data_IF_747048350823
#
_entry.id   IF_747048350823
#
_cell.length_a   1.000
_cell.length_b   1.000
_cell.length_c   1.000
_cell.angle_alpha   90.00
_cell.angle_beta   90.00
_cell.angle_gamma   90.00
#
_symmetry.space_group_name_H-M   'P 1'
#
loop_
_entity.id
_entity.type
_entity.pdbx_description
1 polymer ?
#
# COMPACT_ATOMS: atom_id res chain seq x y z
N UNK A 1 6.72 21.59 20.94
CA UNK A 1 8.36 21.21 21.34
C UNK A 1 8.87 19.93 21.31
N UNK A 2 9.56 19.23 20.26
CA UNK A 2 10.79 18.39 20.41
C UNK A 2 11.28 18.32 18.68
N UNK A 3 12.88 18.58 18.49
CA UNK A 3 13.70 18.70 17.94
C UNK A 3 13.82 17.17 16.90
N UNK A 4 13.82 17.16 15.31
CA UNK A 4 14.39 16.48 14.77
C UNK A 4 15.55 17.17 13.92
N UNK A 5 16.71 16.68 14.79
CA UNK A 5 18.25 17.16 14.41
C UNK A 5 18.18 16.25 13.16
N UNK A 6 18.53 17.23 12.09
CA UNK A 6 19.01 17.05 10.50
C UNK A 6 20.45 15.72 10.89
N UNK A 7 20.61 15.34 9.82
CA UNK A 7 22.39 14.49 9.37
C UNK A 7 22.87 14.50 7.72
N UNK A 8 23.75 14.93 7.91
CA UNK A 8 24.10 15.72 6.96
C UNK A 8 24.42 14.52 5.76
N UNK A 9 24.63 15.12 4.68
CA UNK A 9 25.49 15.16 3.41
C UNK A 9 26.71 14.00 3.69
N UNK A 10 26.79 13.23 2.65
CA UNK A 10 28.14 12.73 2.26
C UNK A 10 28.47 12.68 1.26
N UNK A 11 29.34 13.88 0.66
CA UNK A 11 29.70 14.23 -0.52
C UNK A 11 31.18 12.78 -0.53
N UNK A 12 31.41 11.73 -2.13
CA UNK A 12 32.61 11.32 -2.51
C UNK A 12 32.72 12.34 -3.50
N UNK A 13 33.84 12.80 -3.71
CA UNK A 13 34.44 12.94 -4.87
C UNK A 13 34.83 11.95 -5.82
N UNK A 14 35.33 11.88 -7.02
CA UNK A 14 36.08 11.67 -8.22
C UNK A 14 37.23 10.94 -8.05
N UNK A 15 37.15 10.44 -8.86
CA UNK A 15 38.51 9.73 -9.15
C UNK A 15 38.51 9.41 -10.95
N UNK A 16 39.66 10.29 -11.35
CA UNK A 16 39.92 10.57 -12.59
C UNK A 16 40.87 9.59 -12.95
N UNK A 17 41.05 8.83 -14.12
CA UNK A 17 42.28 8.23 -14.71
C UNK A 17 42.60 8.41 -16.09
N UNK A 18 42.80 9.29 -16.95
CA UNK A 18 43.29 9.39 -18.21
C UNK A 18 43.96 8.41 -18.86
N UNK A 19 43.72 8.15 -20.09
CA UNK A 19 44.66 7.32 -20.91
C UNK A 19 44.38 7.43 -22.59
N UNK A 20 44.25 8.69 -23.09
CA UNK A 20 45.62 9.09 -24.39
C UNK A 20 45.96 7.82 -25.25
N UNK A 21 45.26 7.80 -26.68
CA UNK A 21 45.41 8.18 -27.74
C UNK A 21 46.91 7.44 -28.14
N UNK A 22 46.61 6.56 -29.39
CA UNK A 22 48.23 6.48 -30.62
C UNK A 22 47.61 5.88 -31.77
N UNK A 23 47.04 6.52 -32.59
CA UNK A 23 47.57 6.59 -33.72
C UNK A 23 47.58 5.72 -35.11
N UNK A 24 46.98 6.54 -36.17
CA UNK A 24 47.24 6.15 -37.51
C UNK A 24 48.12 4.72 -38.01
N UNK A 25 48.15 4.33 -39.29
CA UNK A 25 48.45 4.69 -40.74
C UNK A 25 47.61 5.01 -42.06
N UNK A 26 47.35 5.69 -42.70
CA UNK A 26 48.08 6.41 -44.04
C UNK A 26 48.53 5.05 -44.81
N UNK A 27 47.56 5.30 -46.13
CA UNK A 27 47.43 5.05 -47.31
C UNK A 27 48.83 4.58 -48.36
N UNK A 28 48.91 5.09 -49.61
CA UNK A 28 48.16 5.47 -50.74
C UNK A 28 47.73 4.49 -51.82
N UNK A 29 46.52 4.58 -52.86
CA UNK A 29 47.42 4.91 -54.46
C UNK A 29 45.91 4.74 -55.68
N UNK A 30 45.15 5.90 -56.08
CA UNK A 30 45.05 6.63 -57.46
C UNK A 30 44.54 5.09 -58.86
N UNK A 31 44.79 5.79 -59.60
CA UNK A 31 43.22 6.16 -60.56
C UNK A 31 43.42 5.52 -62.04
N UNK A 32 42.19 5.81 -62.46
CA UNK A 32 41.61 5.88 -63.86
C UNK A 32 40.67 4.93 -64.35
N UNK A 33 39.45 4.64 -65.12
CA UNK A 33 39.36 5.42 -66.26
C UNK A 33 37.62 4.96 -66.43
N UNK A 34 36.80 5.87 -66.87
CA UNK A 34 36.29 5.83 -68.12
C UNK A 34 35.06 4.89 -68.76
N UNK A 35 33.85 5.55 -68.74
CA UNK A 35 32.85 5.55 -70.00
C UNK A 35 31.76 4.18 -69.49
N UNK A 36 30.74 4.01 -70.26
CA UNK A 36 29.51 5.57 -70.84
C UNK A 36 28.34 4.54 -71.24
N UNK A 37 27.39 4.81 -71.14
CA UNK A 37 25.86 4.36 -71.69
C UNK A 37 25.13 3.35 -71.00
N UNK A 38 23.53 3.77 -70.62
CA UNK A 38 22.49 4.20 -71.75
C UNK A 38 21.31 4.27 -70.62
N UNK A 39 20.66 5.65 -70.70
CA UNK A 39 19.42 5.71 -70.80
C UNK A 39 17.96 4.64 -70.11
N UNK A 40 16.76 5.46 -69.55
CA UNK A 40 15.71 5.37 -69.55
C UNK A 40 15.03 4.04 -68.87
N UNK A 41 14.39 4.29 -67.61
CA UNK A 41 12.44 4.28 -68.04
C UNK A 41 12.08 4.61 -66.86
N UNK A 42 10.92 5.51 -66.69
CA UNK A 42 9.81 5.79 -65.60
C UNK A 42 9.53 4.66 -64.68
N UNK A 43 9.35 4.94 -63.88
CA UNK A 43 7.89 4.41 -62.98
C UNK A 43 7.62 2.98 -62.20
N UNK A 44 7.77 3.49 -60.87
CA UNK A 44 6.79 2.81 -60.05
C UNK A 44 7.41 3.18 -58.57
N UNK A 45 6.81 3.94 -57.84
CA UNK A 45 6.38 4.03 -56.46
C UNK A 45 6.85 2.24 -55.73
N UNK A 46 7.79 1.90 -55.43
CA UNK A 46 7.56 1.04 -54.07
C UNK A 46 6.87 1.48 -52.83
N UNK A 47 5.49 1.25 -52.43
CA UNK A 47 4.35 1.01 -51.88
C UNK A 47 5.19 0.21 -50.34
N UNK A 48 5.88 1.55 -49.57
CA UNK A 48 6.69 1.09 -48.29
C UNK A 48 5.25 0.47 -47.64
N UNK A 49 5.20 -1.08 -46.78
CA UNK A 49 4.07 -1.32 -46.43
C UNK A 49 4.43 -0.79 -44.93
N UNK A 50 3.26 -0.24 -44.72
CA UNK A 50 3.03 0.46 -43.27
C UNK A 50 3.50 -0.34 -42.12
N UNK A 51 4.47 -0.86 -41.05
CA UNK A 51 4.70 -2.13 -40.11
C UNK A 51 4.28 -1.17 -39.01
N UNK A 52 2.69 -1.31 -38.06
CA UNK A 52 2.42 -1.06 -37.31
C UNK A 52 2.94 -1.72 -35.40
N UNK A 53 3.36 -2.67 -36.22
CA UNK A 53 4.08 -4.22 -35.16
C UNK A 53 5.04 -3.94 -34.62
N UNK A 54 5.97 -2.90 -34.99
CA UNK A 54 7.16 -3.04 -33.95
C UNK A 54 7.49 -1.82 -32.88
N UNK A 55 6.30 -0.36 -32.55
CA UNK A 55 6.37 0.11 -31.62
C UNK A 55 5.76 -0.60 -30.61
N UNK A 56 4.14 -1.91 -31.14
CA UNK A 56 3.77 -2.36 -30.00
C UNK A 56 5.00 -3.64 -29.35
N UNK A 57 5.64 -4.18 -29.69
CA UNK A 57 7.23 -5.19 -29.42
C UNK A 57 7.98 -4.75 -28.70
N UNK A 58 8.22 -2.92 -28.79
CA UNK A 58 9.23 -2.26 -28.05
C UNK A 58 8.42 -2.10 -26.93
N UNK A 59 7.30 -1.27 -26.62
CA UNK A 59 6.73 -1.27 -25.77
C UNK A 59 6.32 -2.61 -24.39
N UNK A 60 6.15 -3.71 -24.85
CA UNK A 60 5.73 -5.09 -24.18
C UNK A 60 7.20 -5.03 -23.07
N UNK A 61 8.51 -4.80 -24.10
CA UNK A 61 9.47 -4.87 -23.94
C UNK A 61 9.78 -3.79 -22.77
N UNK A 62 9.88 -2.96 -22.57
CA UNK A 62 10.26 -1.82 -21.89
C UNK A 62 9.42 -2.28 -20.22
N UNK A 63 7.77 -2.41 -20.26
CA UNK A 63 7.44 -2.57 -18.94
C UNK A 63 8.14 -4.25 -18.30
N UNK A 64 8.16 -5.34 -19.06
CA UNK A 64 9.02 -6.67 -19.02
C UNK A 64 10.40 -6.52 -18.57
N UNK A 65 11.08 -5.50 -19.13
CA UNK A 65 12.64 -4.89 -18.64
C UNK A 65 12.60 -3.75 -17.64
N UNK A 66 11.79 -3.25 -17.18
CA UNK A 66 11.41 -2.49 -15.73
C UNK A 66 11.04 -3.37 -15.01
N UNK A 67 10.25 -4.27 -14.84
CA UNK A 67 9.26 -5.19 -13.94
C UNK A 67 10.85 -5.85 -13.66
N UNK A 68 11.84 -6.34 -14.57
CA UNK A 68 12.73 -7.04 -14.11
C UNK A 68 14.06 -6.53 -13.51
N UNK A 69 14.44 -5.53 -13.49
CA UNK A 69 15.42 -4.14 -12.75
C UNK A 69 14.71 -4.20 -11.73
N UNK A 70 13.47 -3.82 -11.47
CA UNK A 70 12.76 -3.27 -10.18
C UNK A 70 12.54 -4.36 -9.00
N UNK A 71 12.32 -5.90 -9.18
CA UNK A 71 12.14 -6.90 -8.78
C UNK A 71 13.66 -6.64 -8.62
N UNK A 72 15.12 -7.22 -9.78
CA UNK A 72 16.19 -7.88 -8.91
C UNK A 72 16.49 -6.73 -8.17
N UNK A 73 16.43 -5.47 -8.27
CA UNK A 73 16.87 -4.62 -7.32
C UNK A 73 16.12 -4.58 -5.83
N UNK A 74 15.13 -4.58 -5.94
CA UNK A 74 14.13 -4.73 -4.60
C UNK A 74 13.65 -5.92 -3.57
N UNK A 75 14.02 -7.15 -4.87
CA UNK A 75 13.40 -8.17 -3.80
C UNK A 75 13.83 -9.34 -4.41
N UNK A 76 15.50 -9.23 -4.97
CA UNK A 76 16.98 -10.22 -4.79
C UNK A 76 17.07 -10.45 -3.27
N UNK A 77 17.71 -11.64 -2.85
CA UNK A 77 18.09 -11.45 -1.28
C UNK A 77 17.52 -10.62 -0.53
N UNK A 78 15.62 -10.48 -0.52
CA UNK A 78 15.15 -9.89 0.28
C UNK A 78 14.32 -10.46 1.22
N UNK A 79 14.16 -11.59 1.25
CA UNK A 79 13.64 -12.45 2.44
C UNK A 79 14.29 -12.40 3.75
N UNK A 80 13.45 -12.60 5.11
CA UNK A 80 13.99 -12.42 6.08
C UNK A 80 15.18 -13.79 6.70
N UNK A 81 15.15 -14.96 6.28
CA UNK A 81 16.16 -15.66 6.27
C UNK A 81 17.05 -15.59 5.32
N UNK A 82 17.01 -15.14 4.71
CA UNK A 82 18.44 -14.45 3.93
C UNK A 82 19.08 -13.31 4.08
N UNK A 83 18.67 -12.46 5.27
CA UNK A 83 19.18 -11.31 6.07
C UNK A 83 19.96 -11.63 7.17
N UNK A 84 18.88 -12.72 7.64
CA UNK A 84 19.51 -13.00 9.46
C UNK A 84 18.66 -14.14 9.81
N UNK A 85 19.94 -16.02 9.23
CA UNK A 85 19.37 -17.16 9.69
C UNK A 85 19.04 -17.20 11.40
N UNK A 86 18.46 -18.41 11.48
CA UNK A 86 17.79 -18.45 12.67
C UNK A 86 18.61 -18.86 14.09
N UNK A 87 20.11 -18.90 13.70
CA UNK A 87 21.22 -19.47 14.59
C UNK A 87 21.93 -17.88 15.00
N UNK A 88 22.08 -16.73 13.64
CA UNK A 88 22.06 -15.17 14.10
C UNK A 88 21.46 -14.84 14.81
N UNK A 89 19.92 -15.17 14.68
CA UNK A 89 19.05 -14.14 15.84
C UNK A 89 18.83 -14.86 17.19
N UNK A 90 19.11 -15.89 17.24
CA UNK A 90 19.45 -16.67 18.76
C UNK A 90 20.32 -15.78 19.16
N UNK A 91 21.42 -15.59 18.34
CA UNK A 91 22.62 -15.08 19.05
C UNK A 91 22.46 -13.85 19.45
N UNK A 92 21.65 -13.02 19.33
CA UNK A 92 21.21 -11.70 19.97
C UNK A 92 20.58 -11.65 21.15
N UNK A 93 19.72 -12.46 21.66
CA UNK A 93 19.63 -12.87 23.16
C UNK A 93 19.81 -13.44 24.32
N UNK A 94 20.29 -13.24 25.26
CA UNK A 94 20.89 -13.78 26.18
C UNK A 94 20.91 -15.05 26.39
N UNK A 95 21.73 -15.34 26.53
CA UNK A 95 22.61 -17.07 26.69
C UNK A 95 21.12 -17.80 27.41
N UNK A 96 20.46 -17.61 28.50
CA UNK A 96 19.32 -18.45 29.52
C UNK A 96 17.88 -17.90 28.58
N UNK A 97 17.81 -17.42 27.83
CA UNK A 97 16.58 -17.18 26.78
C UNK A 97 17.13 -17.85 25.38
N UNK A 98 17.96 -17.83 25.03
CA UNK A 98 18.20 -18.40 23.71
C UNK A 98 17.41 -19.87 22.96
N UNK A 99 17.32 -20.85 24.02
CA UNK A 99 16.61 -21.85 24.49
C UNK A 99 15.02 -22.12 23.80
N UNK A 100 14.56 -20.93 24.70
CA UNK A 100 13.29 -20.41 25.00
C UNK A 100 12.37 -20.68 23.03
N UNK A 101 11.19 -21.17 23.12
CA UNK A 101 10.34 -22.17 21.95
C UNK A 101 10.05 -20.16 21.25
N UNK A 102 10.07 -19.34 22.68
CA UNK A 102 9.22 -18.16 21.91
C UNK A 102 10.37 -17.33 20.82
N UNK A 103 11.29 -17.86 20.91
CA UNK A 103 12.73 -16.99 20.03
C UNK A 103 12.38 -17.50 18.49
N UNK A 104 12.01 -18.60 18.51
CA UNK A 104 11.57 -19.52 17.25
C UNK A 104 9.99 -18.74 16.69
N UNK A 105 9.47 -18.58 17.24
CA UNK A 105 7.73 -18.12 17.00
C UNK A 105 7.94 -16.42 16.67
N UNK A 106 9.02 -15.62 17.02
CA UNK A 106 8.92 -14.59 16.56
C UNK A 106 9.84 -14.56 15.92
N UNK A 107 11.03 -15.22 15.44
CA UNK A 107 11.67 -15.33 13.95
C UNK A 107 10.44 -15.67 13.53
N UNK A 108 10.14 -16.53 12.83
CA UNK A 108 8.71 -16.71 12.17
C UNK A 108 7.77 -15.48 11.99
N UNK A 109 7.32 -14.99 13.21
CA UNK A 109 5.66 -13.86 12.37
C UNK A 109 7.13 -12.35 11.96
N UNK A 110 8.74 -12.45 12.49
CA UNK A 110 9.13 -11.81 11.55
C UNK A 110 9.52 -11.76 9.91
N UNK A 111 9.34 -13.08 9.85
CA UNK A 111 9.61 -13.84 8.35
C UNK A 111 8.45 -13.21 7.91
N UNK A 112 7.40 -13.85 8.59
CA UNK A 112 6.07 -13.97 7.58
C UNK A 112 5.85 -11.80 7.19
N UNK A 113 6.09 -11.12 8.34
CA UNK A 113 5.69 -9.97 8.69
C UNK A 113 6.45 -9.24 6.74
N UNK A 114 7.72 -9.64 7.39
CA UNK A 114 8.41 -9.43 5.90
C UNK A 114 8.14 -10.25 4.61
N UNK A 115 7.45 -11.05 4.03
CA UNK A 115 7.04 -11.72 2.99
C UNK A 115 5.85 -10.58 2.86
N UNK A 116 4.89 -10.23 3.52
CA UNK A 116 3.88 -9.91 3.58
C UNK A 116 4.48 -8.27 2.74
N UNK A 117 5.41 -7.57 3.49
CA UNK A 117 6.04 -6.75 3.15
C UNK A 117 6.40 -6.48 1.58
N UNK A 118 7.30 -7.74 1.86
CA UNK A 118 7.62 -8.18 -0.29
C UNK A 118 6.50 -8.51 -1.34
N UNK A 119 5.42 -8.76 -0.72
CA UNK A 119 4.24 -9.13 -1.87
C UNK A 119 3.67 -7.39 -2.19
N UNK A 120 3.57 -6.59 -1.10
CA UNK A 120 3.02 -5.34 -1.45
C UNK A 120 4.17 -4.86 -2.19
N UNK A 121 5.09 -4.54 -2.43
CA UNK A 121 6.27 -4.29 -3.30
C UNK A 121 6.18 -4.61 -4.74
N UNK A 122 5.98 -6.29 -4.51
CA UNK A 122 5.94 -6.97 -5.71
C UNK A 122 4.61 -6.37 -6.87
N UNK A 123 3.59 -5.82 -5.93
CA UNK A 123 2.54 -5.32 -6.65
C UNK A 123 2.80 -4.06 -7.24
N UNK A 124 3.15 -3.19 -6.01
CA UNK A 124 3.89 -2.01 -6.32
C UNK A 124 4.70 -1.62 -7.37
N UNK A 125 5.71 -2.74 -8.17
CA UNK A 125 6.40 -2.80 -8.95
C UNK A 125 5.71 -3.21 -10.37
N UNK A 126 4.66 -4.26 -9.99
CA UNK A 126 3.87 -4.33 -11.54
C UNK A 126 3.04 -3.18 -11.36
N UNK A 127 2.32 -2.27 -10.93
CA UNK A 127 1.66 -0.84 -10.53
C UNK A 127 2.56 -0.19 -11.59
N UNK A 128 3.56 0.59 -11.11
CA UNK A 128 4.86 1.58 -11.48
C UNK A 128 4.89 1.25 -12.76
N UNK A 129 5.32 -0.51 -13.03
CA UNK A 129 5.64 -0.63 -14.61
C UNK A 129 5.07 -0.60 -15.22
N UNK A 130 3.93 -0.51 -15.25
CA UNK A 130 2.09 -0.50 -16.09
C UNK A 130 2.05 1.31 -16.25
N UNK A 131 2.34 1.85 -15.11
CA UNK A 131 1.94 3.29 -15.53
C UNK A 131 2.98 3.78 -15.97
N UNK A 132 4.37 3.87 -15.77
CA UNK A 132 5.20 4.36 -16.38
C UNK A 132 5.32 3.81 -17.89
N UNK A 133 4.64 3.09 -18.39
CA UNK A 133 4.79 2.29 -19.31
C UNK A 133 3.85 3.12 -20.69
N UNK A 134 2.63 3.61 -19.52
CA UNK A 134 1.56 4.63 -19.81
C UNK A 134 2.00 5.76 -20.23
N UNK A 135 3.11 6.48 -19.35
CA UNK A 135 3.21 7.50 -19.41
C UNK A 135 3.62 7.80 -20.72
N UNK A 136 4.90 7.00 -21.25
CA UNK A 136 5.90 7.04 -21.91
C UNK A 136 4.60 6.94 -23.36
N UNK A 137 4.06 5.89 -23.44
CA UNK A 137 2.93 6.05 -24.53
C UNK A 137 2.74 7.39 -25.02
N UNK A 138 1.88 7.91 -24.01
CA UNK A 138 1.34 9.03 -24.31
C UNK A 138 1.92 10.80 -24.55
N UNK A 139 3.60 10.47 -24.03
CA UNK A 139 4.63 11.43 -24.53
C UNK A 139 4.98 11.42 -25.81
N UNK A 140 5.29 9.61 -26.36
CA UNK A 140 5.13 9.32 -27.53
C UNK A 140 4.35 9.95 -28.31
N UNK A 141 2.66 9.71 -28.24
CA UNK A 141 1.17 10.20 -29.04
C UNK A 141 1.27 11.88 -28.84
N UNK A 142 1.68 12.69 -27.51
CA UNK A 142 1.76 14.21 -27.70
C UNK A 142 2.88 14.51 -28.94
N UNK A 143 4.27 14.18 -28.66
CA UNK A 143 5.50 14.57 -29.66
C UNK A 143 4.75 14.14 -31.20
N UNK A 144 4.04 12.91 -31.57
CA UNK A 144 3.59 12.63 -32.69
C UNK A 144 2.63 13.16 -33.11
N UNK A 145 2.12 14.04 -32.55
CA UNK A 145 0.66 14.80 -32.47
C UNK A 145 0.74 16.37 -32.65
N UNK A 146 2.11 16.40 -31.69
CA UNK A 146 2.90 17.79 -31.77
C UNK A 146 3.31 17.95 -33.73
N UNK A 147 4.03 17.07 -34.50
CA UNK A 147 3.59 16.81 -35.77
C UNK A 147 2.97 16.64 -37.05
N UNK A 148 1.47 16.72 -36.09
CA UNK A 148 0.45 16.62 -37.20
C UNK A 148 -0.83 17.07 -36.43
N UNK A 149 -1.21 18.18 -36.70
CA UNK A 149 -2.05 19.05 -36.22
C UNK A 149 -3.34 18.67 -36.68
N UNK A 150 -4.04 17.33 -35.59
CA UNK A 150 -5.68 17.26 -36.29
C UNK A 150 -5.82 15.25 -35.80
N UNK A 151 -7.13 15.56 -34.60
CA UNK A 151 -7.87 14.72 -34.57
C UNK A 151 -7.27 13.34 -34.08
N UNK A 152 -7.37 12.66 -32.87
CA UNK A 152 -7.36 11.81 -32.08
C UNK A 152 -6.99 12.07 -30.34
N UNK A 153 -8.04 12.36 -29.64
CA UNK A 153 -8.48 12.34 -27.93
C UNK A 153 -9.59 11.35 -28.01
N UNK A 154 -9.91 10.38 -28.04
CA UNK A 154 -11.02 9.64 -27.36
C UNK A 154 -11.10 8.11 -27.27
N UNK A 155 -9.69 7.29 -27.50
CA UNK A 155 -9.95 5.88 -27.22
C UNK A 155 -9.17 5.31 -26.12
N UNK A 156 -8.73 6.17 -24.37
CA UNK A 156 -8.00 5.46 -23.74
C UNK A 156 -7.97 5.48 -22.24
N UNK A 157 -9.27 6.51 -22.13
CA UNK A 157 -9.69 6.71 -20.83
C UNK A 157 -9.99 5.98 -19.62
N UNK A 158 -10.94 5.12 -20.30
CA UNK A 158 -11.39 3.78 -19.72
C UNK A 158 -10.90 3.33 -18.67
N UNK A 159 -9.05 2.45 -19.60
CA UNK A 159 -8.27 1.46 -18.92
C UNK A 159 -7.80 1.97 -17.67
N UNK A 160 -7.76 3.41 -17.60
CA UNK A 160 -6.58 4.12 -16.16
C UNK A 160 -7.72 4.01 -15.13
N UNK A 161 -9.27 4.09 -15.37
CA UNK A 161 -10.52 4.08 -14.76
C UNK A 161 -10.50 2.73 -14.16
N UNK A 162 -10.19 1.64 -14.31
CA UNK A 162 -10.26 0.29 -13.88
C UNK A 162 -9.25 -0.21 -13.36
N UNK A 163 -7.94 0.46 -13.38
CA UNK A 163 -7.09 -0.01 -13.05
C UNK A 163 -6.86 0.65 -11.05
N UNK A 164 -7.64 2.30 -11.48
CA UNK A 164 -8.14 3.07 -10.14
C UNK A 164 -8.97 2.07 -8.76
N UNK A 165 -9.52 1.49 -9.72
CA UNK A 165 -10.88 0.69 -8.40
C UNK A 165 -10.28 0.05 -7.75
N UNK A 166 -9.02 -0.70 -8.04
CA UNK A 166 -8.61 -1.65 -7.48
C UNK A 166 -7.21 -1.25 -6.14
N UNK A 167 -7.01 -0.13 -6.42
CA UNK A 167 -6.08 0.40 -5.25
C UNK A 167 -7.09 1.70 -4.78
N UNK A 168 -7.80 1.43 -3.91
CA UNK A 168 -8.53 2.98 -3.51
C UNK A 168 -8.07 4.00 -3.61
N UNK A 169 -9.19 4.94 -3.23
CA UNK A 169 -9.13 6.53 -4.22
C UNK A 169 -7.29 7.33 -3.56
N UNK A 170 -6.36 7.16 -4.12
CA UNK A 170 -5.05 7.96 -4.36
C UNK A 170 -5.97 9.18 -5.63
N UNK A 171 -6.00 10.15 -5.12
CA UNK A 171 -7.16 11.54 -5.30
C UNK A 171 -6.25 11.39 -6.39
N UNK A 172 -6.78 11.12 -8.18
CA UNK A 172 -6.37 11.20 -9.33
C UNK A 172 -6.21 13.01 -9.65
N UNK A 173 -5.98 13.56 -8.98
CA UNK A 173 -6.32 15.46 -9.28
C UNK A 173 -5.30 15.44 -10.68
N UNK A 174 -6.25 14.90 -11.64
CA UNK A 174 -6.11 16.15 -13.28
C UNK A 174 -5.20 17.30 -12.73
N UNK A 175 -4.33 17.03 -12.72
CA UNK A 175 -3.45 18.14 -12.22
C UNK A 175 -3.48 19.25 -13.56
N UNK A 176 -4.88 19.92 -13.21
CA UNK A 176 -4.90 21.29 -13.28
C UNK A 176 -4.34 22.34 -12.18
N UNK A 177 -2.92 23.07 -12.46
CA UNK A 177 -2.82 23.62 -11.58
C UNK A 177 -3.72 24.29 -10.99
N UNK A 178 -4.74 24.43 -10.36
CA UNK A 178 -5.53 25.11 -9.84
C UNK A 178 -5.10 26.75 -8.97
N UNK A 179 -5.50 27.47 -9.11
CA UNK A 179 -5.01 28.66 -8.95
C UNK A 179 -5.04 28.47 -7.31
N UNK A 180 -3.91 28.90 -6.63
CA UNK A 180 -3.54 28.96 -5.49
C UNK A 180 -4.87 29.55 -4.29
N UNK A 181 -5.61 30.51 -4.90
CA UNK A 181 -7.19 30.18 -4.39
C UNK A 181 -8.10 29.19 -3.91
N UNK A 182 -8.33 28.45 -5.03
CA UNK A 182 -8.83 27.48 -5.23
C UNK A 182 -8.18 26.33 -4.93
N UNK A 183 -7.58 26.20 -4.74
CA UNK A 183 -6.35 24.61 -3.95
C UNK A 183 -6.29 25.15 -2.17
N UNK A 184 -6.75 26.72 -1.56
CA UNK A 184 -6.20 26.95 -0.39
C UNK A 184 -8.33 26.49 0.21
N UNK A 185 -9.30 26.93 -0.55
CA UNK A 185 -10.85 27.08 -0.32
C UNK A 185 -10.17 25.12 -0.29
N UNK A 186 -10.22 24.41 -1.36
CA UNK A 186 -10.27 23.12 -1.23
C UNK A 186 -9.59 22.58 0.35
N UNK A 187 -8.21 23.30 0.26
CA UNK A 187 -8.04 22.67 1.90
C UNK A 187 -8.86 22.93 2.77
N UNK A 188 -9.26 24.05 2.90
CA UNK A 188 -9.99 24.76 4.30
C UNK A 188 -11.68 22.97 4.11
N UNK A 189 -12.10 23.19 3.35
CA UNK A 189 -13.23 22.66 2.78
C UNK A 189 -13.03 21.28 3.18
N UNK A 190 -11.89 20.73 3.19
CA UNK A 190 -11.31 19.43 3.52
C UNK A 190 -11.08 19.33 4.85
N UNK A 191 -10.47 19.86 5.51
CA UNK A 191 -10.17 20.40 6.68
C UNK A 191 -11.83 20.27 7.57
N UNK A 192 -12.50 20.84 7.34
CA UNK A 192 -13.61 21.50 7.69
C UNK A 192 -14.17 19.78 7.67
N UNK A 193 -14.08 19.01 6.85
CA UNK A 193 -14.80 17.85 6.64
C UNK A 193 -14.24 17.06 7.69
N UNK A 194 -12.57 16.74 7.30
CA UNK A 194 -12.16 16.04 8.65
C UNK A 194 -12.54 16.58 10.00
N UNK A 195 -12.10 17.51 10.53
CA UNK A 195 -12.89 18.15 11.71
C UNK A 195 -14.49 17.33 12.15
N UNK A 196 -15.31 17.68 11.60
CA UNK A 196 -16.64 17.29 11.41
C UNK A 196 -16.68 15.70 11.58
N UNK A 197 -15.98 15.03 10.77
CA UNK A 197 -15.76 13.49 10.95
C UNK A 197 -15.07 13.42 12.27
N UNK A 198 -14.44 13.83 12.35
CA UNK A 198 -13.77 13.45 14.20
C UNK A 198 -14.75 14.05 15.41
N UNK A 199 -15.82 14.95 15.42
CA UNK A 199 -16.11 14.86 16.17
C UNK A 199 -17.79 14.52 16.16
N UNK A 200 -17.99 13.61 15.06
CA UNK A 200 -19.00 12.48 14.94
C UNK A 200 -18.38 11.22 16.02
N UNK A 201 -17.39 10.98 14.91
CA UNK A 201 -16.13 9.96 16.22
C UNK A 201 -15.70 10.19 17.44
N UNK A 202 -15.79 11.15 17.91
CA UNK A 202 -15.31 11.71 19.41
C UNK A 202 -17.27 11.06 20.15
N UNK A 203 -18.30 11.76 19.48
CA UNK A 203 -19.67 11.88 20.21
C UNK A 203 -19.73 9.85 20.19
N UNK A 204 -19.85 9.42 19.06
CA UNK A 204 -19.80 8.01 19.17
C UNK A 204 -18.97 7.36 20.09
N UNK A 205 -17.52 7.62 19.91
CA UNK A 205 -16.88 6.91 21.36
C UNK A 205 -17.37 7.29 22.63
N UNK A 206 -18.11 8.43 22.81
CA UNK A 206 -18.50 8.70 24.04
C UNK A 206 -20.16 7.93 24.36
N UNK A 207 -20.69 7.89 23.58
CA UNK A 207 -21.98 6.61 23.62
C UNK A 207 -22.06 5.62 23.68
N UNK A 208 -19.90 4.66 23.03
CA UNK A 208 -19.97 3.05 22.94
C UNK A 208 -19.33 3.57 24.94
N UNK A 209 -18.65 4.49 25.05
CA UNK A 209 -18.09 4.53 26.63
C UNK A 209 -19.67 4.34 27.24
N UNK A 210 -20.42 5.27 27.27
CA UNK A 210 -21.68 5.37 28.58
C UNK A 210 -22.02 4.11 28.39
N UNK A 211 -22.11 3.44 27.04
CA UNK A 211 -23.32 2.03 27.05
C UNK A 211 -22.49 0.80 27.39
N UNK A 212 -20.95 0.66 27.63
CA UNK A 212 -20.38 0.01 28.33
C UNK A 212 -20.21 0.32 30.06
N UNK A 213 -20.35 1.58 30.65
CA UNK A 213 -20.35 2.06 31.52
C UNK A 213 -21.75 1.73 32.37
N UNK A 214 -22.58 1.63 31.62
CA UNK A 214 -23.91 1.18 31.96
C UNK A 214 -24.12 -0.54 31.83
N UNK A 215 -24.11 -1.35 30.97
CA UNK A 215 -23.70 -2.50 31.33
C UNK A 215 -22.67 -3.09 32.26
N UNK A 216 -21.70 -2.43 32.54
CA UNK A 216 -20.72 -2.67 33.58
C UNK A 216 -21.73 -2.22 35.18
N UNK A 217 -22.06 -1.16 35.22
CA UNK A 217 -23.02 -0.79 36.03
C UNK A 217 -24.23 -2.06 36.51
N UNK A 218 -25.00 -2.27 35.51
CA UNK A 218 -26.04 -3.50 35.56
C UNK A 218 -25.14 -4.75 35.92
N UNK A 219 -24.26 -4.82 35.48
CA UNK A 219 -23.41 -6.52 35.99
C UNK A 219 -22.46 -6.37 37.16
N UNK A 220 -22.46 -4.93 37.34
CA UNK A 220 -21.76 -4.60 38.86
C UNK A 220 -23.11 -4.59 40.28
N UNK A 221 -24.27 -4.73 39.52
CA UNK A 221 -25.80 -4.28 40.42
C UNK A 221 -25.96 -6.36 40.17
N UNK A 222 -25.84 -6.63 39.40
CA UNK A 222 -26.08 -8.17 39.75
C UNK A 222 -24.80 -9.02 40.45
N UNK A 223 -23.57 -8.80 40.29
CA UNK A 223 -22.64 -9.44 40.96
C UNK A 223 -22.58 -8.75 42.33
N UNK A 224 -22.75 -7.85 42.88
CA UNK A 224 -23.05 -7.04 44.12
C UNK A 224 -24.85 -6.92 44.50
N UNK A 225 -25.83 -7.84 44.23
CA UNK A 225 -26.80 -8.25 44.68
C UNK A 225 -27.79 -6.68 44.94
N UNK A 226 -27.69 -6.03 44.12
CA UNK A 226 -28.56 -5.24 44.33
C UNK A 226 -30.10 -5.62 44.12
N UNK A 227 -30.57 -6.93 43.91
CA UNK A 227 -31.91 -6.75 43.99
C UNK A 227 -32.22 -6.43 46.03
N UNK A 228 -31.81 -6.08 46.60
CA UNK A 228 -32.07 -5.19 47.99
C UNK A 228 -32.98 -4.52 48.41
N UNK A 229 -33.28 -3.78 46.80
CA UNK A 229 -34.04 -2.83 46.95
C UNK A 229 -35.72 -2.90 46.36
N UNK A 230 -35.59 -3.70 45.85
CA UNK A 230 -36.81 -4.19 45.17
C UNK A 230 -37.60 -5.37 45.95
N UNK A 231 -36.93 -6.21 46.39
CA UNK A 231 -37.38 -7.52 47.48
C UNK A 231 -36.98 -7.78 48.78
N UNK A 232 -36.40 -6.48 49.42
CA UNK A 232 -36.18 -6.16 50.51
C UNK A 232 -37.77 -6.83 51.34
N UNK A 233 -38.82 -6.43 50.70
CA UNK A 233 -40.60 -7.12 51.14
C UNK A 233 -40.17 -8.37 50.96
N UNK A 234 -39.69 -9.05 49.97
CA UNK A 234 -40.00 -10.42 49.27
C UNK A 234 -39.36 -11.31 50.14
N UNK A 235 -38.48 -11.03 50.69
CA UNK A 235 -37.46 -12.71 51.62
C UNK A 235 -37.93 -11.77 52.51
N UNK A 236 -38.62 -10.70 53.38
CA UNK A 236 -39.52 -10.40 54.58
C UNK A 236 -40.96 -11.97 54.56
N UNK A 237 -41.17 -11.82 53.31
CA UNK A 237 -43.09 -11.83 52.72
C UNK A 237 -42.03 -13.78 52.94
N UNK A 238 -41.48 -14.43 52.43
CA UNK A 238 -40.82 -15.55 52.01
C UNK A 238 -40.60 -15.80 53.91
N UNK A 239 -40.11 -15.00 54.56
CA UNK A 239 -39.42 -15.67 55.79
C UNK A 239 -40.83 -15.78 56.93
N UNK A 240 -41.99 -15.02 56.45
CA UNK A 240 -43.22 -14.92 56.97
C UNK A 240 -44.38 -16.02 56.98
N UNK A 241 -43.80 -16.26 55.31
CA UNK A 241 -44.62 -17.49 54.68
C UNK A 241 -44.27 -18.77 55.44
N UNK A 242 -42.92 -19.56 55.34
CA UNK A 242 -42.44 -19.86 55.89
C UNK A 242 -42.61 -20.19 57.75
N UNK A 243 -42.72 -19.24 58.05
CA UNK A 243 -42.57 -19.55 59.66
C UNK A 243 -44.34 -19.79 59.72
N UNK A 244 -45.01 -19.17 58.82
CA UNK A 244 -46.69 -19.38 58.99
C UNK A 244 -46.93 -21.36 58.49
N UNK A 245 -46.01 -21.57 57.71
CA UNK A 245 -45.85 -23.09 57.02
C UNK A 245 -45.12 -23.88 58.50
N UNK A 246 -44.69 -23.46 59.15
CA UNK A 246 -43.76 -24.34 59.85
C UNK A 246 -44.52 -24.19 61.10
N UNK A 247 -45.49 -23.30 61.44
CA UNK A 247 -46.54 -23.36 62.45
C UNK A 247 -47.70 -24.25 62.21
N UNK A 248 -47.91 -24.43 60.86
CA UNK A 248 -49.38 -25.22 60.36
C UNK A 248 -49.10 -26.68 60.54
N UNK A 249 -47.05 -26.85 59.81
CA UNK A 249 -46.49 -28.11 60.30
C UNK A 249 -46.66 -28.54 61.96
N UNK A 250 -46.30 -28.01 62.49
CA UNK A 250 -46.15 -27.59 64.05
C UNK A 250 -47.68 -28.45 64.47
N UNK A 251 -48.45 -27.89 64.30
CA UNK A 251 -50.03 -27.48 64.94
C UNK A 251 -50.84 -29.11 64.37
N UNK A 252 -49.75 -29.78 63.25
CA UNK A 252 -51.03 -31.19 62.58
C UNK A 252 -49.76 -31.92 63.39
N UNK A 253 -48.68 -31.89 63.48
CA UNK A 253 -47.73 -32.66 64.35
C UNK A 253 -47.67 -32.72 65.91
N UNK A 254 -48.08 -31.96 66.28
CA UNK A 254 -48.87 -31.84 67.85
C UNK A 254 -50.13 -32.98 67.80
N UNK A 255 -50.03 -34.32 68.17
CA UNK A 255 -51.18 -35.16 68.72
C UNK A 255 -52.20 -34.22 69.68
N UNK A 256 -53.26 -34.31 69.76
CA UNK A 256 -54.21 -33.78 70.51
C UNK A 256 -54.42 -34.60 71.90
N UNK A 257 -54.18 -34.15 72.45
CA UNK A 257 -54.37 -34.80 74.05
C UNK A 257 -55.79 -34.72 74.29
#
# INVERSE_FOLDING_TARGET
MCCWAGNKLVDVRQTTASAQLLSTPTSPTSPHQHDLLESNAAGAHPSRPALPETSAIMSRSTVEAETQILSNFLLSNATFPDIIDLKTFRSLFPKNHQDSPQIKQIYNHLTLKRTDTLETVRKNIEFEAKMSHQLLKRERREADSQDRAGDAEMLEQADMNGVMQIYGDIPSSKNKILPIEEFIKCLEDANEKLETEMAILDDDCQKLTKEIKDIVGDLSSLKFGSFTGANEGLVDSVIEDLARLQDTCDQVLKPAD
#
